data_IF_739433053315
#
_entry.id   IF_739433053315
#
_cell.length_a   1.000
_cell.length_b   1.000
_cell.length_c   1.000
_cell.angle_alpha   90.00
_cell.angle_beta   90.00
_cell.angle_gamma   90.00
#
_symmetry.space_group_name_H-M   'P 1'
#
loop_
_entity.id
_entity.type
_entity.pdbx_description
1 polymer ?
#
# COMPACT_ATOMS: atom_id res chain seq x y z
N UNK A 1 27.24 -41.60 43.40
CA UNK A 1 27.42 -40.78 42.63
C UNK A 1 27.37 -40.54 41.61
N UNK A 2 27.24 -41.34 40.54
CA UNK A 2 26.81 -41.69 39.34
C UNK A 2 25.26 -41.67 38.80
N UNK A 3 24.26 -42.17 39.88
CA UNK A 3 23.12 -41.64 39.72
C UNK A 3 22.29 -40.05 40.07
N UNK A 4 23.44 -39.41 40.53
CA UNK A 4 22.86 -37.58 40.73
C UNK A 4 23.50 -36.80 39.35
N UNK A 5 24.83 -37.66 39.05
CA UNK A 5 25.01 -37.03 37.61
C UNK A 5 24.32 -37.57 36.04
N UNK A 6 23.70 -38.51 36.53
CA UNK A 6 22.44 -38.96 35.20
C UNK A 6 21.44 -38.37 35.26
N UNK A 7 20.95 -38.09 36.55
CA UNK A 7 19.33 -36.98 37.06
C UNK A 7 19.53 -35.86 36.53
N UNK A 8 20.86 -34.61 36.76
CA UNK A 8 21.58 -33.50 36.73
C UNK A 8 21.31 -33.25 35.70
N UNK A 9 21.66 -34.17 34.17
CA UNK A 9 21.86 -34.42 32.62
C UNK A 9 20.73 -34.31 32.50
N UNK A 10 19.96 -35.24 32.94
CA UNK A 10 18.58 -35.27 32.32
C UNK A 10 17.94 -34.20 32.33
N UNK A 11 17.76 -33.22 33.24
CA UNK A 11 17.33 -32.31 33.65
C UNK A 11 17.58 -30.94 32.59
N UNK A 12 19.13 -30.88 32.49
CA UNK A 12 19.55 -30.47 31.23
C UNK A 12 19.08 -30.33 30.09
N UNK A 13 18.93 -31.22 29.83
CA UNK A 13 18.28 -32.09 28.43
C UNK A 13 17.14 -31.89 28.10
N UNK A 14 16.17 -31.74 29.56
CA UNK A 14 14.51 -31.50 29.31
C UNK A 14 14.59 -30.12 29.11
N UNK A 15 15.20 -29.35 30.01
CA UNK A 15 15.23 -27.74 29.96
C UNK A 15 16.15 -27.24 28.71
N UNK A 16 17.24 -27.72 27.80
CA UNK A 16 17.80 -27.52 26.16
C UNK A 16 16.47 -27.60 25.41
N UNK A 17 15.70 -28.76 25.56
CA UNK A 17 14.62 -29.34 24.48
C UNK A 17 13.36 -28.68 24.19
N UNK A 18 13.04 -27.77 25.44
CA UNK A 18 11.86 -26.76 26.26
C UNK A 18 12.04 -25.47 25.78
N UNK A 19 13.82 -25.10 25.74
CA UNK A 19 14.22 -23.74 24.83
C UNK A 19 14.07 -23.95 23.66
N UNK A 20 14.38 -25.04 22.78
CA UNK A 20 14.70 -25.02 22.06
C UNK A 20 12.89 -25.38 21.04
N UNK A 21 12.63 -25.97 21.95
CA UNK A 21 10.69 -25.94 21.35
C UNK A 21 10.06 -24.84 21.09
N UNK A 22 10.34 -23.78 22.23
CA UNK A 22 9.82 -22.57 22.55
C UNK A 22 10.94 -21.74 21.48
N UNK A 23 11.31 -21.80 21.22
CA UNK A 23 12.56 -20.83 20.31
C UNK A 23 11.85 -21.61 18.83
N UNK A 24 11.43 -22.51 18.18
CA UNK A 24 10.97 -23.05 17.12
C UNK A 24 9.03 -22.15 17.69
N UNK A 25 8.60 -22.44 18.22
CA UNK A 25 7.14 -22.01 18.20
C UNK A 25 7.16 -20.75 18.03
N UNK A 26 8.18 -19.86 18.52
CA UNK A 26 8.54 -18.45 18.42
C UNK A 26 8.48 -17.94 16.90
N UNK A 27 9.37 -18.54 16.29
CA UNK A 27 9.85 -18.42 15.33
C UNK A 27 8.81 -18.63 13.50
N UNK A 28 8.15 -19.70 14.15
CA UNK A 28 6.79 -20.07 13.71
C UNK A 28 5.44 -19.31 13.49
N UNK A 29 5.49 -18.61 14.72
CA UNK A 29 4.79 -17.56 14.82
C UNK A 29 5.28 -16.24 14.50
N UNK A 30 6.42 -15.49 14.02
CA UNK A 30 6.91 -15.01 13.44
C UNK A 30 6.95 -14.94 12.40
N UNK A 31 7.98 -15.57 11.90
CA UNK A 31 7.61 -16.42 10.43
C UNK A 31 5.92 -16.41 9.65
N UNK A 32 5.27 -16.77 10.22
CA UNK A 32 3.81 -16.90 10.29
C UNK A 32 2.92 -15.53 9.78
N UNK A 33 3.37 -14.56 11.31
CA UNK A 33 2.84 -13.43 10.42
C UNK A 33 2.82 -12.54 9.48
N UNK A 34 4.58 -12.94 9.34
CA UNK A 34 4.99 -12.32 7.90
C UNK A 34 4.26 -12.84 6.75
N UNK A 35 4.20 -13.78 6.86
CA UNK A 35 3.34 -14.23 5.69
C UNK A 35 2.19 -14.20 5.24
N UNK A 36 1.29 -13.92 6.78
CA UNK A 36 0.31 -13.59 6.73
C UNK A 36 -0.23 -12.11 6.46
N UNK A 37 0.43 -11.09 6.66
CA UNK A 37 0.92 -9.76 6.45
C UNK A 37 0.75 -9.57 4.67
N UNK A 38 1.41 -10.12 4.19
CA UNK A 38 1.32 -10.42 2.42
C UNK A 38 0.42 -10.30 2.05
N UNK A 39 -0.22 -11.58 2.31
CA UNK A 39 -1.52 -11.98 2.00
C UNK A 39 -2.83 -11.43 2.14
N UNK A 40 -2.58 -10.65 3.65
CA UNK A 40 -3.52 -9.66 3.63
C UNK A 40 -3.60 -8.09 3.01
N UNK A 41 -2.25 -7.87 2.65
CA UNK A 41 -1.94 -6.70 1.70
C UNK A 41 -2.73 -6.85 0.43
N UNK A 42 -2.14 -7.73 -0.26
CA UNK A 42 -2.30 -8.94 -1.53
C UNK A 42 -3.91 -8.60 -1.76
N UNK A 43 -4.35 -9.58 -0.92
CA UNK A 43 -5.82 -9.89 -0.60
C UNK A 43 -7.13 -8.24 -0.36
N UNK A 44 -6.52 -7.47 -0.06
CA UNK A 44 -6.91 -5.82 0.19
C UNK A 44 -6.51 -5.24 -1.02
N UNK A 45 -5.66 -5.42 -1.98
CA UNK A 45 -4.67 -5.09 -3.08
C UNK A 45 -5.61 -5.62 -4.36
N UNK A 46 -6.05 -6.46 -3.95
CA UNK A 46 -7.26 -6.96 -5.10
C UNK A 46 -8.57 -6.60 -5.34
N UNK A 47 -9.06 -6.53 -3.93
CA UNK A 47 -10.67 -5.75 -3.43
C UNK A 47 -10.55 -4.30 -4.16
N UNK A 48 -8.97 -3.07 -4.06
CA UNK A 48 -9.09 -1.57 -3.74
C UNK A 48 -9.50 -1.44 -5.08
N UNK A 49 -10.42 -0.39 -5.67
CA UNK A 49 -10.62 0.36 -6.82
C UNK A 49 -10.09 1.81 -6.84
N UNK A 50 -9.05 2.05 -6.26
CA UNK A 50 -8.17 2.90 -5.81
C UNK A 50 -6.61 2.90 -5.84
N UNK A 51 -5.65 4.01 -6.09
CA UNK A 51 -4.12 3.10 -6.38
C UNK A 51 -4.09 3.43 -4.41
N UNK A 52 -2.51 2.41 -4.15
CA UNK A 52 -2.38 2.94 -3.22
C UNK A 52 -0.75 3.39 -3.55
N UNK A 53 0.16 4.21 -2.43
CA UNK A 53 1.25 4.99 -3.07
C UNK A 53 2.66 3.43 -3.52
N UNK A 54 2.20 2.47 -3.30
CA UNK A 54 3.14 2.22 -3.89
C UNK A 54 3.03 1.85 -5.48
N UNK A 55 1.71 1.83 -5.85
CA UNK A 55 1.57 1.78 -6.91
C UNK A 55 1.08 3.59 -7.97
N UNK A 56 1.68 4.15 -7.05
CA UNK A 56 1.82 5.99 -7.64
C UNK A 56 3.10 5.71 -8.58
N UNK A 57 3.25 6.47 -9.69
CA UNK A 57 4.23 6.78 -10.55
C UNK A 57 4.81 7.17 -9.76
N UNK A 58 6.31 7.19 -9.94
CA UNK A 58 7.99 7.13 -8.92
C UNK A 58 7.75 9.00 -9.22
N UNK A 59 7.79 9.42 -10.27
CA UNK A 59 7.11 11.18 -10.74
C UNK A 59 5.78 11.16 -10.72
N UNK A 60 5.04 11.54 -9.73
CA UNK A 60 3.53 12.14 -10.25
C UNK A 60 3.38 13.65 -10.50
N UNK A 61 4.33 13.82 -11.35
CA UNK A 61 3.98 14.91 -12.48
C UNK A 61 4.10 15.02 -13.91
N UNK A 62 5.00 13.68 -14.04
CA UNK A 62 4.44 13.24 -16.13
C UNK A 62 4.05 12.00 -15.83
N UNK A 63 4.00 11.77 -17.15
CA UNK A 63 3.06 10.67 -17.71
C UNK A 63 2.13 9.95 -16.89
N UNK A 64 1.70 10.93 -16.10
CA UNK A 64 0.71 10.38 -15.49
C UNK A 64 -1.21 9.86 -15.98
N UNK A 65 -1.88 9.18 -15.71
CA UNK A 65 -3.00 8.62 -16.23
C UNK A 65 -3.79 10.10 -16.72
N UNK A 66 -3.63 10.69 -15.88
CA UNK A 66 -4.15 11.94 -16.38
C UNK A 66 -4.01 12.66 -17.86
N UNK A 67 -2.65 12.96 -17.92
CA UNK A 67 -2.03 13.45 -19.11
C UNK A 67 -2.31 12.88 -19.89
N UNK A 68 -2.34 11.28 -19.88
CA UNK A 68 -2.46 10.32 -20.61
C UNK A 68 -3.63 10.69 -21.32
N UNK A 69 -4.65 10.56 -20.49
CA UNK A 69 -6.19 10.60 -20.90
C UNK A 69 -6.69 11.85 -21.70
N UNK A 70 -5.95 12.66 -21.04
CA UNK A 70 -6.10 14.36 -21.98
C UNK A 70 -5.27 14.21 -22.88
N UNK A 71 -4.31 13.96 -23.11
CA UNK A 71 -3.86 13.94 -24.32
C UNK A 71 -4.23 13.23 -25.39
N UNK A 72 -4.62 12.08 -25.11
CA UNK A 72 -5.70 11.37 -26.03
C UNK A 72 -7.13 11.86 -26.86
N UNK A 73 -7.30 13.08 -26.06
CA UNK A 73 -8.67 13.55 -26.71
C UNK A 73 -9.55 12.33 -26.98
N UNK A 74 -9.70 11.61 -26.50
CA UNK A 74 -10.79 10.56 -26.77
C UNK A 74 -12.22 10.29 -26.58
N UNK A 75 -13.41 10.65 -26.85
CA UNK A 75 -14.36 10.46 -26.11
C UNK A 75 -14.74 9.43 -25.26
N UNK A 76 -14.47 7.98 -25.70
CA UNK A 76 -14.74 7.03 -25.04
C UNK A 76 -14.10 6.58 -23.69
N UNK A 77 -12.57 7.29 -23.88
CA UNK A 77 -11.70 7.33 -22.74
C UNK A 77 -12.64 8.19 -21.50
N UNK A 78 -12.41 9.31 -22.12
CA UNK A 78 -13.21 10.18 -20.86
C UNK A 78 -15.02 10.24 -20.89
N UNK A 79 -15.79 9.59 -21.40
CA UNK A 79 -16.87 9.46 -20.52
C UNK A 79 -16.74 8.40 -19.80
N UNK A 80 -15.62 6.84 -20.00
CA UNK A 80 -15.56 5.81 -19.39
C UNK A 80 -14.89 6.52 -17.71
N UNK A 81 -13.98 7.01 -17.62
CA UNK A 81 -13.06 7.44 -16.76
C UNK A 81 -14.12 9.14 -15.90
N UNK A 82 -14.44 9.98 -16.29
CA UNK A 82 -15.55 11.16 -16.28
C UNK A 82 -16.60 10.81 -15.78
N UNK A 83 -17.44 10.67 -16.52
CA UNK A 83 -18.97 10.72 -17.43
C UNK A 83 -19.28 11.52 -18.42
N UNK A 84 -18.44 11.66 -18.95
CA UNK A 84 -19.14 13.06 -20.03
C UNK A 84 -17.54 12.83 -21.09
N UNK A 85 -18.12 14.01 -22.21
CA UNK A 85 -17.33 13.52 -23.11
C UNK A 85 -15.76 14.74 -23.14
N UNK A 86 -15.18 14.66 -24.27
CA UNK A 86 -14.15 16.44 -24.23
C UNK A 86 -14.76 17.30 -24.38
N UNK A 87 -15.43 17.69 -25.01
CA UNK A 87 -16.20 18.52 -25.33
C UNK A 87 -16.58 19.32 -24.12
N UNK A 88 -17.65 18.66 -23.72
CA UNK A 88 -17.98 18.87 -21.78
C UNK A 88 -17.37 19.32 -21.20
N UNK A 89 -16.40 18.61 -21.09
CA UNK A 89 -15.03 18.61 -20.05
C UNK A 89 -14.66 20.11 -20.49
N UNK A 90 -14.12 20.84 -21.66
CA UNK A 90 -13.60 21.83 -22.04
C UNK A 90 -14.81 22.93 -21.95
N UNK A 91 -15.91 22.77 -21.72
CA UNK A 91 -16.87 23.76 -21.52
C UNK A 91 -16.62 23.95 -20.21
N UNK A 92 -16.60 22.72 -19.17
CA UNK A 92 -16.90 22.90 -17.74
C UNK A 92 -15.30 23.42 -16.95
N UNK A 93 -14.26 23.52 -18.08
CA UNK A 93 -13.49 24.23 -17.64
C UNK A 93 -13.33 25.55 -18.00
N UNK A 94 -13.84 25.61 -19.15
CA UNK A 94 -13.56 27.31 -19.87
C UNK A 94 -14.75 28.45 -18.88
N UNK A 95 -15.76 27.35 -18.28
CA UNK A 95 -16.99 28.27 -17.54
C UNK A 95 -16.66 28.75 -15.87
N UNK A 96 -14.69 28.32 -15.98
CA UNK A 96 -14.54 29.56 -14.52
C UNK A 96 -14.47 27.69 -13.76
N UNK A 97 -14.24 26.64 -13.42
CA UNK A 97 -13.89 25.39 -13.12
C UNK A 97 -12.09 25.49 -13.13
N UNK A 98 -11.26 25.58 -14.54
CA UNK A 98 -9.95 25.95 -14.76
C UNK A 98 -9.28 26.57 -13.66
N UNK A 99 -9.83 27.66 -12.75
CA UNK A 99 -8.80 28.07 -11.99
C UNK A 99 -8.62 27.27 -10.74
N UNK A 100 -9.71 26.63 -10.55
CA UNK A 100 -9.70 26.20 -8.90
C UNK A 100 -8.58 24.31 -9.27
N UNK A 101 -9.36 24.07 -10.53
CA UNK A 101 -8.91 22.39 -10.92
C UNK A 101 -7.13 22.64 -11.23
N UNK A 102 -6.67 23.82 -11.65
CA UNK A 102 -5.28 24.19 -11.96
C UNK A 102 -4.61 24.40 -10.89
N UNK A 103 -5.03 25.15 -9.78
CA UNK A 103 -4.53 25.60 -8.27
C UNK A 103 -4.56 24.70 -7.22
N UNK A 104 -6.32 24.37 -7.11
CA UNK A 104 -6.20 23.96 -5.49
C UNK A 104 -5.86 22.12 -5.72
N UNK A 105 -4.91 21.79 -4.94
CA UNK A 105 -4.73 20.37 -4.30
C UNK A 105 -6.15 20.15 -3.96
N UNK A 106 -6.52 18.65 -4.09
CA UNK A 106 -7.53 18.17 -2.79
C UNK A 106 -6.71 17.84 -1.66
N UNK A 107 -7.40 18.16 -0.11
CA UNK A 107 -7.02 18.50 1.03
C UNK A 107 -6.94 16.90 1.04
N UNK A 108 -5.78 16.43 1.64
CA UNK A 108 -5.97 14.86 2.48
C UNK A 108 -5.36 15.13 4.12
N UNK A 109 -5.83 13.94 4.46
CA UNK A 109 -6.08 14.56 6.13
C UNK A 109 -4.66 13.82 6.60
N UNK A 110 -3.78 13.26 5.63
CA UNK A 110 -2.50 12.71 5.33
C UNK A 110 -1.37 13.07 5.28
N UNK A 111 -1.47 14.53 4.67
CA UNK A 111 -0.69 15.21 4.35
C UNK A 111 -0.31 16.51 5.31
N UNK A 112 0.82 16.97 5.37
CA UNK A 112 1.00 18.49 5.56
C UNK A 112 0.54 19.32 4.60
N UNK A 113 -0.10 20.35 5.30
CA UNK A 113 -0.70 21.42 4.11
C UNK A 113 -0.30 22.45 4.03
N UNK A 114 0.83 22.58 4.81
CA UNK A 114 1.87 23.33 4.69
C UNK A 114 3.37 23.02 4.30
N UNK A 115 3.52 21.99 3.89
CA UNK A 115 4.39 21.79 3.61
C UNK A 115 5.00 21.65 2.58
N UNK A 116 6.36 21.60 2.19
CA UNK A 116 7.42 22.02 1.24
C UNK A 116 7.04 20.83 0.11
N UNK A 117 6.50 21.46 -0.97
CA UNK A 117 6.39 20.29 -2.73
C UNK A 117 7.76 19.77 -2.76
N UNK A 118 8.24 18.48 -2.48
CA UNK A 118 9.21 17.80 -2.84
C UNK A 118 8.75 17.54 -4.53
#
# INVERSE_FOLDING_TARGET
MDAMIIAAREEEEDLEDEETMMALVTAAIIGGTEVAWEIRVERRHDNRLYLCRSQLLPNPRINTPWQILYDSQNDRAFITTMGFDVETFGYILSSGFAANWYTTAIPRPDTNQVGDPR
#
